data_IF_728755700345
#
_entry.id   IF_728755700345
#
_cell.length_a   1.000
_cell.length_b   1.000
_cell.length_c   1.000
_cell.angle_alpha   90.00
_cell.angle_beta   90.00
_cell.angle_gamma   90.00
#
_symmetry.space_group_name_H-M   'P 1'
#
loop_
_entity.id
_entity.type
_entity.pdbx_description
1 polymer ?
#
# COMPACT_ATOMS: atom_id res chain seq x y z
N UNK A 1 24.52 9.73 -3.09
CA UNK A 1 24.92 10.02 -4.58
C UNK A 1 24.56 8.82 -5.27
N UNK A 2 24.36 8.63 -6.53
CA UNK A 2 24.56 7.69 -7.13
C UNK A 2 25.76 6.27 -7.51
N UNK A 3 26.90 7.30 -7.32
CA UNK A 3 28.33 6.47 -7.12
C UNK A 3 28.16 5.60 -5.43
N UNK A 4 27.57 6.46 -4.28
CA UNK A 4 27.44 5.53 -3.08
C UNK A 4 26.72 4.75 -3.34
N UNK A 5 25.56 4.70 -3.70
CA UNK A 5 24.56 3.73 -3.92
C UNK A 5 25.14 2.48 -4.38
N UNK A 6 25.96 2.85 -5.84
CA UNK A 6 26.56 1.74 -6.80
C UNK A 6 27.29 1.43 -5.84
N UNK A 7 28.23 1.62 -5.27
CA UNK A 7 29.12 1.41 -4.09
C UNK A 7 28.60 -0.03 -2.57
N UNK A 8 27.71 0.81 -2.41
CA UNK A 8 27.24 0.15 -1.64
C UNK A 8 26.20 -1.50 -1.89
N UNK A 9 25.68 -1.16 -2.96
CA UNK A 9 24.99 -2.35 -3.88
C UNK A 9 26.67 -3.61 -4.06
N UNK A 10 27.10 -3.21 -5.04
CA UNK A 10 28.73 -3.96 -5.12
C UNK A 10 29.26 -4.48 -4.14
N UNK A 11 29.33 -3.84 -2.66
CA UNK A 11 29.65 -3.94 -1.73
C UNK A 11 29.16 -5.06 -1.07
N UNK A 12 27.92 -5.30 -1.43
CA UNK A 12 26.75 -6.00 -0.70
C UNK A 12 26.20 -5.91 0.55
N UNK A 13 26.55 -4.45 1.29
CA UNK A 13 26.01 -3.45 1.83
C UNK A 13 24.45 -3.26 1.66
N UNK A 14 24.10 -3.33 0.96
CA UNK A 14 22.90 -3.24 0.87
C UNK A 14 22.23 -4.47 -0.33
N UNK A 15 21.57 -4.88 -0.28
CA UNK A 15 20.81 -6.08 -1.27
C UNK A 15 19.10 -5.45 -1.23
N UNK A 16 18.90 -5.27 -2.87
CA UNK A 16 17.32 -5.52 -3.36
C UNK A 16 17.06 -6.59 -3.54
N UNK A 17 15.61 -6.64 -2.88
CA UNK A 17 14.76 -7.69 -3.58
C UNK A 17 13.24 -7.65 -3.78
N UNK A 18 12.39 -8.39 -4.85
CA UNK A 18 11.33 -7.80 -4.66
C UNK A 18 10.08 -7.87 -3.40
N UNK A 19 9.40 -7.20 -2.95
CA UNK A 19 8.86 -6.93 -1.99
C UNK A 19 8.31 -8.33 -1.56
N UNK A 20 7.38 -8.40 -2.30
CA UNK A 20 6.79 -10.15 -2.29
C UNK A 20 7.71 -10.96 -1.90
N UNK A 21 8.98 -11.34 -1.95
CA UNK A 21 9.58 -12.41 -1.48
C UNK A 21 9.77 -12.17 0.03
N UNK A 22 9.06 -11.37 1.04
CA UNK A 22 9.48 -11.33 2.46
C UNK A 22 8.08 -10.86 2.71
N UNK A 23 6.61 -10.96 2.19
CA UNK A 23 5.29 -10.83 2.44
C UNK A 23 5.07 -9.25 2.40
N UNK A 24 5.89 -8.48 1.91
CA UNK A 24 5.35 -7.22 1.70
C UNK A 24 4.93 -6.46 0.33
N UNK A 25 4.49 -5.66 0.36
CA UNK A 25 4.16 -4.88 -0.46
C UNK A 25 4.82 -3.33 -0.33
N UNK A 26 5.00 -2.26 -1.08
CA UNK A 26 5.17 -1.13 -1.58
C UNK A 26 5.17 -0.08 -2.05
N UNK A 27 3.89 1.12 -1.15
CA UNK A 27 3.27 1.65 -2.62
C UNK A 27 3.99 2.56 -2.62
N UNK A 28 3.85 3.26 -4.43
CA UNK A 28 4.24 4.47 -4.90
C UNK A 28 5.72 3.86 -5.28
N UNK A 29 5.84 2.84 -5.51
CA UNK A 29 7.07 1.93 -6.38
C UNK A 29 8.30 2.77 -5.51
N UNK A 30 8.30 2.71 -4.22
CA UNK A 30 9.35 3.27 -3.31
C UNK A 30 10.19 2.18 -3.27
N UNK A 31 11.40 2.30 -2.33
CA UNK A 31 11.89 1.62 -1.49
C UNK A 31 12.04 1.35 -0.20
N UNK A 32 11.32 -0.06 0.10
CA UNK A 32 10.73 -0.54 1.28
C UNK A 32 11.83 -1.00 2.38
N UNK A 33 12.07 -0.62 3.54
CA UNK A 33 13.23 -0.45 4.05
C UNK A 33 13.06 -1.32 5.66
N UNK A 34 13.46 -2.57 6.23
CA UNK A 34 13.07 -2.86 7.69
C UNK A 34 12.99 -1.38 9.01
N UNK A 35 13.75 -0.19 8.94
CA UNK A 35 13.82 0.78 9.36
C UNK A 35 12.79 1.61 9.17
N UNK A 36 11.75 1.32 8.30
CA UNK A 36 10.52 1.99 8.09
C UNK A 36 9.09 1.55 9.17
N UNK A 37 8.19 2.47 9.65
CA UNK A 37 7.29 1.37 10.17
C UNK A 37 6.33 1.39 9.41
N UNK A 38 5.97 0.04 9.66
CA UNK A 38 4.95 -0.79 8.69
C UNK A 38 3.52 -0.77 9.57
N UNK A 39 2.47 -1.46 8.71
CA UNK A 39 1.18 -1.76 8.76
C UNK A 39 1.08 -3.38 8.71
N UNK A 40 0.78 -4.20 9.98
CA UNK A 40 1.11 -5.47 9.72
C UNK A 40 -0.44 -6.07 9.76
N UNK A 41 -1.29 -6.78 9.01
CA UNK A 41 -2.34 -7.64 8.61
C UNK A 41 -2.42 -8.92 8.96
N UNK A 42 -3.15 -9.51 9.76
CA UNK A 42 -2.89 -11.15 10.06
C UNK A 42 -4.71 -11.32 9.51
N UNK A 43 -4.04 -12.53 8.71
CA UNK A 43 -4.94 -13.17 7.96
C UNK A 43 -5.30 -14.78 8.80
N UNK A 44 -6.22 -14.56 9.64
CA UNK A 44 -7.28 -15.06 10.59
C UNK A 44 -7.21 -16.59 9.69
N UNK A 45 -7.68 -16.66 8.80
CA UNK A 45 -7.79 -17.81 7.62
C UNK A 45 -6.30 -19.06 7.44
N UNK A 46 -5.74 -18.46 7.34
CA UNK A 46 -4.58 -18.33 6.30
C UNK A 46 -3.33 -18.47 7.46
N UNK A 47 -3.56 -18.38 8.86
CA UNK A 47 -2.52 -17.85 9.70
C UNK A 47 -1.39 -17.31 9.49
N UNK A 48 -1.39 -16.78 8.16
CA UNK A 48 -0.05 -15.79 7.82
C UNK A 48 -0.01 -14.10 8.23
N UNK A 49 1.30 -13.55 8.12
CA UNK A 49 0.91 -11.80 8.05
C UNK A 49 1.36 -11.38 6.76
N UNK A 50 1.03 -10.16 6.25
CA UNK A 50 1.51 -9.33 4.99
C UNK A 50 1.87 -8.15 5.74
N UNK A 51 2.84 -7.48 5.21
CA UNK A 51 3.33 -6.00 5.69
C UNK A 51 3.01 -5.09 4.29
N UNK A 52 3.05 -3.79 4.68
CA UNK A 52 2.83 -2.74 3.76
C UNK A 52 3.56 -1.69 4.54
N UNK A 53 4.30 -0.45 4.27
CA UNK A 53 4.50 0.93 4.70
C UNK A 53 3.52 1.71 5.10
N UNK A 54 3.31 2.83 5.17
CA UNK A 54 2.41 4.14 5.74
C UNK A 54 2.86 4.87 4.36
N UNK A 55 3.42 4.87 3.72
CA UNK A 55 3.84 5.72 2.24
C UNK A 55 3.41 5.79 1.15
N UNK A 56 1.67 5.68 1.35
CA UNK A 56 0.57 6.07 0.21
C UNK A 56 0.43 7.57 0.28
N UNK A 57 0.03 8.20 -0.61
CA UNK A 57 -0.73 9.29 -0.77
C UNK A 57 -0.15 10.33 -1.64
N UNK A 58 -1.10 11.40 -1.74
CA UNK A 58 -0.29 12.70 -2.30
C UNK A 58 0.78 13.23 -1.86
N UNK A 59 1.32 14.45 -2.72
CA UNK A 59 2.30 15.42 -2.10
C UNK A 59 3.45 14.72 -1.97
N UNK A 60 4.45 15.06 -0.68
CA UNK A 60 5.67 14.69 0.05
C UNK A 60 6.05 12.90 0.02
N UNK A 61 5.36 12.38 -0.53
CA UNK A 61 5.62 10.56 -0.73
C UNK A 61 7.42 10.43 -1.21
N UNK A 62 7.96 9.19 -0.64
CA UNK A 62 9.00 8.65 -1.54
C UNK A 62 8.46 8.26 -2.36
N UNK A 63 8.58 8.19 -3.43
CA UNK A 63 7.54 7.64 -5.03
C UNK A 63 8.94 7.70 -6.14
N UNK A 64 9.18 6.12 -6.96
CA UNK A 64 10.27 6.46 -8.26
C UNK A 64 11.40 6.96 -7.88
N UNK A 65 12.01 6.99 -6.39
CA UNK A 65 12.86 7.68 -6.20
C UNK A 65 13.31 9.14 -5.86
N UNK A 66 11.87 9.84 -5.52
CA UNK A 66 11.97 10.90 -5.29
C UNK A 66 12.62 11.50 -4.04
N UNK A 67 13.48 12.14 -4.37
CA UNK A 67 14.26 12.65 -2.80
C UNK A 67 14.13 14.33 -2.76
N UNK A 68 13.61 14.58 -1.24
CA UNK A 68 13.57 16.06 -1.36
C UNK A 68 14.09 16.36 0.07
N UNK A 69 13.96 17.43 1.18
CA UNK A 69 14.11 17.70 2.46
C UNK A 69 12.90 17.04 2.77
N UNK A 70 11.80 17.37 2.23
CA UNK A 70 10.33 17.40 2.94
C UNK A 70 10.03 16.01 2.44
N UNK A 71 10.44 15.61 1.94
CA UNK A 71 10.31 13.47 1.64
C UNK A 71 10.73 12.83 2.89
N UNK A 72 12.25 13.52 3.57
CA UNK A 72 13.29 12.93 4.22
C UNK A 72 11.80 13.37 6.28
N UNK A 73 11.53 14.56 5.51
CA UNK A 73 10.69 15.38 6.78
C UNK A 73 9.32 14.38 7.38
N UNK A 74 8.49 13.76 6.30
CA UNK A 74 7.67 13.03 5.96
C UNK A 74 8.27 11.49 6.73
N UNK A 75 9.36 10.93 6.45
CA UNK A 75 9.55 10.01 6.46
C UNK A 75 9.99 9.93 7.83
N UNK A 76 10.17 10.69 8.55
CA UNK A 76 10.50 11.14 10.03
C UNK A 76 9.59 10.85 10.82
N UNK A 77 8.97 12.06 10.54
CA UNK A 77 7.36 12.03 11.08
C UNK A 77 6.78 10.70 10.91
N UNK A 78 6.55 9.65 9.92
CA UNK A 78 5.95 8.48 9.96
C UNK A 78 6.96 7.38 11.10
N UNK A 79 8.30 7.54 10.89
CA UNK A 79 9.23 6.86 11.86
C UNK A 79 9.01 7.34 13.54
N UNK A 80 8.87 8.72 13.59
CA UNK A 80 8.72 8.94 15.04
C UNK A 80 7.68 8.77 15.94
N UNK A 81 6.62 9.56 14.84
CA UNK A 81 5.13 10.07 15.39
C UNK A 81 3.91 9.32 15.21
N UNK A 82 4.19 8.88 13.13
CA UNK A 82 2.68 8.32 13.07
C UNK A 82 2.54 7.09 13.54
N UNK A 83 4.06 6.15 12.97
CA UNK A 83 3.57 4.55 13.58
C UNK A 83 3.73 4.34 15.40
N UNK A 84 4.32 5.25 16.02
CA UNK A 84 4.48 4.72 16.91
C UNK A 84 2.64 5.18 17.47
N UNK A 85 2.59 6.52 17.36
CA UNK A 85 0.92 6.26 17.95
C UNK A 85 -0.39 5.62 17.46
N UNK A 86 -0.35 5.58 15.97
CA UNK A 86 -0.77 4.24 15.59
C UNK A 86 -0.43 2.98 16.37
N UNK A 87 0.60 2.41 16.53
CA UNK A 87 0.79 1.23 16.83
C UNK A 87 0.57 1.28 18.38
N UNK A 88 0.72 1.80 19.28
CA UNK A 88 -0.28 2.58 20.85
C UNK A 88 -1.23 2.14 20.46
N UNK A 89 -2.32 3.15 19.45
CA UNK A 89 -4.00 3.38 19.72
C UNK A 89 -4.68 1.32 19.22
N UNK A 90 -3.92 0.99 18.04
CA UNK A 90 -4.36 -0.07 17.42
C UNK A 90 -4.02 -1.30 18.75
N UNK A 91 -2.72 -1.10 19.19
CA UNK A 91 -2.83 -2.29 20.65
C UNK A 91 -3.98 -2.09 21.89
N UNK A 92 -4.71 -1.20 21.57
CA UNK A 92 -5.83 -1.07 22.45
C UNK A 92 -7.06 -1.98 22.15
N UNK A 93 -6.76 -2.61 20.65
CA UNK A 93 -8.06 -3.09 20.23
C UNK A 93 -7.24 -4.86 20.17
N UNK A 94 -8.01 -5.84 21.72
CA UNK A 94 -7.56 -6.83 22.00
C UNK A 94 -7.00 -8.29 20.81
N UNK A 95 -8.24 -8.09 19.75
CA UNK A 95 -8.13 -8.42 18.63
C UNK A 95 -7.88 -7.82 17.20
N UNK A 96 -7.36 -7.05 17.31
CA UNK A 96 -6.80 -6.00 16.09
C UNK A 96 -8.27 -5.52 15.30
N UNK A 97 -8.14 -4.52 14.30
CA UNK A 97 -9.30 -3.77 13.54
C UNK A 97 -9.43 -5.12 12.79
N UNK A 98 -10.92 -5.13 12.86
CA UNK A 98 -11.51 -6.05 11.45
C UNK A 98 -11.86 -5.39 10.46
N UNK A 99 -10.92 -5.65 9.30
CA UNK A 99 -10.54 -5.08 8.38
C UNK A 99 -11.89 -5.29 7.25
N UNK A 100 -12.27 -6.57 7.39
CA UNK A 100 -13.13 -6.97 6.47
C UNK A 100 -14.61 -6.32 6.66
N UNK A 101 -15.07 -5.44 7.56
CA UNK A 101 -15.95 -4.91 8.07
C UNK A 101 -16.27 -3.50 7.54
N UNK A 102 -14.65 -3.05 7.77
CA UNK A 102 -14.56 -1.90 7.36
C UNK A 102 -14.35 -1.62 5.63
N UNK A 103 -13.89 -2.87 4.60
CA UNK A 103 -13.65 -2.59 3.18
C UNK A 103 -14.93 -2.96 3.04
N UNK A 104 -15.86 -3.83 3.58
CA UNK A 104 -17.09 -3.98 2.78
C UNK A 104 -18.07 -2.94 2.94
N UNK A 105 -17.97 -2.29 4.08
CA UNK A 105 -18.58 -0.67 4.19
C UNK A 105 -18.25 0.18 3.21
N UNK A 106 -16.63 0.24 3.13
CA UNK A 106 -16.07 1.33 2.10
C UNK A 106 -16.44 1.04 0.95
N UNK A 107 -16.85 -0.15 0.47
CA UNK A 107 -17.25 -0.54 -0.87
C UNK A 107 -18.53 0.25 -1.19
N UNK A 108 -19.56 -0.66 -0.61
CA UNK A 108 -20.84 -0.21 -0.40
C UNK A 108 -20.88 1.71 -0.29
N UNK A 109 -19.52 2.22 -0.30
CA UNK A 109 -20.28 3.53 -0.47
C UNK A 109 -19.41 4.31 -1.25
N UNK A 110 -18.55 3.20 -2.23
CA UNK A 110 -17.79 3.38 -3.23
C UNK A 110 -16.30 3.41 -3.80
N UNK A 111 -16.04 2.88 -2.97
CA UNK A 111 -14.60 2.62 -2.59
C UNK A 111 -14.06 1.56 -3.87
N UNK A 112 -13.64 1.88 -4.41
CA UNK A 112 -12.77 0.50 -5.09
C UNK A 112 -11.19 -0.04 -4.61
N UNK A 113 -10.36 0.52 -3.93
CA UNK A 113 -9.49 0.54 -2.81
C UNK A 113 -8.32 0.35 -4.07
N UNK A 114 -7.99 0.92 -5.52
CA UNK A 114 -7.17 1.76 -5.59
C UNK A 114 -6.79 3.06 -6.17
N UNK A 115 -7.76 3.33 -6.74
CA UNK A 115 -7.35 4.99 -7.11
C UNK A 115 -8.62 6.05 -6.00
N UNK A 116 -9.60 5.19 -5.31
CA UNK A 116 -10.37 5.65 -4.56
C UNK A 116 -10.40 4.91 -3.16
N UNK A 117 -9.68 5.32 -1.87
CA UNK A 117 -10.28 5.40 -0.68
C UNK A 117 -10.73 6.17 0.05
N UNK A 118 -11.35 7.16 -0.57
CA UNK A 118 -11.72 8.00 1.36
C UNK A 118 -12.52 7.89 2.33
N UNK A 119 -13.76 6.61 1.69
CA UNK A 119 -14.53 6.20 2.63
C UNK A 119 -14.05 4.92 3.60
N UNK A 120 -12.92 4.16 3.01
CA UNK A 120 -12.36 3.65 4.42
C UNK A 120 -10.83 4.35 5.48
N UNK A 121 -10.56 5.62 4.43
CA UNK A 121 -9.80 6.27 5.32
C UNK A 121 -10.25 6.86 6.36
N UNK A 122 -11.36 7.42 5.74
CA UNK A 122 -12.80 7.83 6.95
C UNK A 122 -12.72 6.99 8.04
N UNK A 123 -13.61 6.03 7.55
CA UNK A 123 -14.15 5.04 8.34
C UNK A 123 -12.72 4.21 9.13
N UNK A 124 -11.52 4.11 9.20
CA UNK A 124 -10.19 3.73 9.52
C UNK A 124 -10.00 5.38 10.98
N UNK A 125 -9.95 6.34 10.00
CA UNK A 125 -10.17 7.68 10.82
C UNK A 125 -10.46 7.40 12.11
N UNK A 126 -12.16 7.12 12.07
CA UNK A 126 -13.53 7.12 13.16
C UNK A 126 -12.97 5.89 14.52
N UNK A 127 -12.55 4.75 13.70
CA UNK A 127 -11.99 3.71 14.64
C UNK A 127 -10.98 4.31 15.24
N UNK A 128 -10.15 4.89 14.74
CA UNK A 128 -8.39 4.96 15.54
C UNK A 128 -8.74 6.53 16.34
N UNK A 129 -9.44 7.73 15.71
CA UNK A 129 -9.12 8.48 16.54
C UNK A 129 -9.45 8.79 18.36
N UNK A 130 -11.08 7.69 18.65
CA UNK A 130 -10.76 7.83 19.85
C UNK A 130 -10.01 7.25 20.65
N UNK A 131 -9.15 6.12 20.13
CA UNK A 131 -8.09 5.79 20.33
C UNK A 131 -7.00 6.28 21.26
N UNK A 132 -6.49 7.09 20.18
CA UNK A 132 -5.53 7.92 19.96
C UNK A 132 -5.83 9.06 20.88
N UNK A 133 -6.92 9.77 20.61
CA UNK A 133 -7.42 10.61 21.97
C UNK A 133 -6.83 10.63 23.43
N UNK A 134 -7.34 9.13 23.70
CA UNK A 134 -7.45 8.45 25.12
C UNK A 134 -5.54 8.30 25.86
N UNK A 135 -4.86 8.20 24.21
CA UNK A 135 -3.59 7.51 24.64
C UNK A 135 -2.91 8.73 25.68
N UNK A 136 -1.91 8.92 26.78
CA UNK A 136 -1.17 9.34 27.56
C UNK A 136 -0.10 9.94 27.25
N UNK A 137 0.07 10.28 26.24
CA UNK A 137 1.22 10.98 25.46
C UNK A 137 0.74 12.53 25.19
N UNK A 138 2.03 12.93 24.32
CA UNK A 138 1.92 14.66 24.08
C UNK A 138 1.12 14.72 23.36
N UNK A 139 0.28 16.06 23.71
CA UNK A 139 -1.48 16.42 22.89
C UNK A 139 -0.54 16.82 21.16
N UNK A 140 0.15 17.53 21.02
CA UNK A 140 0.88 17.59 19.59
C UNK A 140 0.94 16.21 18.84
N UNK A 141 1.75 15.32 19.32
CA UNK A 141 1.42 14.08 18.91
C UNK A 141 0.43 13.02 18.07
N UNK A 142 -0.51 13.13 18.85
CA UNK A 142 -2.10 13.10 19.15
C UNK A 142 -2.34 13.79 18.05
N UNK A 143 -2.45 15.31 18.24
CA UNK A 143 -2.88 15.92 17.03
C UNK A 143 -2.38 16.49 15.16
N UNK A 144 -1.58 16.08 15.20
CA UNK A 144 -0.10 15.12 14.34
C UNK A 144 -0.66 14.25 13.71
N UNK A 145 -0.89 13.14 14.31
CA UNK A 145 -1.25 12.26 13.81
C UNK A 145 -2.60 11.92 13.17
N UNK A 146 -3.77 12.90 14.29
CA UNK A 146 -5.25 12.64 13.82
C UNK A 146 -5.47 13.55 12.44
N UNK A 147 -4.45 14.63 12.33
CA UNK A 147 -4.39 15.83 11.17
C UNK A 147 -4.32 15.00 9.94
N UNK A 148 -3.35 14.17 10.13
CA UNK A 148 -2.20 13.48 8.52
C UNK A 148 -3.42 12.24 8.60
N UNK A 149 -4.13 11.93 9.15
CA UNK A 149 -5.08 10.58 8.51
C UNK A 149 -6.23 11.03 8.15
N UNK A 150 -6.53 12.39 8.61
CA UNK A 150 -7.94 13.29 8.45
C UNK A 150 -7.52 14.08 6.56
N UNK A 151 -6.15 14.29 6.43
CA UNK A 151 -5.95 15.22 5.08
C UNK A 151 -5.56 13.74 4.02
N UNK A 152 -5.20 12.55 4.67
CA UNK A 152 -4.67 11.39 3.34
C UNK A 152 -5.49 10.60 3.11
N UNK A 153 -6.79 11.17 1.74
CA UNK A 153 -7.60 10.39 1.19
C UNK A 153 -7.32 8.83 1.30
N UNK A 154 -6.28 9.10 0.66
CA UNK A 154 -5.72 7.59 0.28
C UNK A 154 -4.68 6.69 1.33
N UNK A 155 -4.87 7.12 2.05
CA UNK A 155 -3.95 6.91 3.72
C UNK A 155 -4.35 4.55 3.85
N UNK A 156 -6.02 4.25 3.33
CA UNK A 156 -6.18 3.01 3.60
C UNK A 156 -5.69 2.26 2.56
N UNK A 157 -5.02 2.51 1.55
CA UNK A 157 -4.66 2.27 0.64
C UNK A 157 -3.30 0.94 1.06
N UNK A 158 -2.65 1.42 2.01
CA UNK A 158 -1.53 0.62 2.72
C UNK A 158 -2.03 -0.29 3.28
N UNK A 159 -3.02 0.14 4.32
CA UNK A 159 -4.00 -1.04 5.03
C UNK A 159 -4.61 -2.13 3.91
N UNK A 160 -5.35 -1.76 2.69
CA UNK A 160 -6.19 -2.83 1.73
C UNK A 160 -4.87 -3.44 1.07
N UNK A 161 -3.62 -2.79 1.20
CA UNK A 161 -2.52 -3.27 0.02
C UNK A 161 -1.65 -4.48 1.00
N UNK A 162 -1.65 -4.47 2.46
CA UNK A 162 -1.06 -5.70 3.00
C UNK A 162 -2.22 -6.45 3.22
N UNK A 163 -4.01 -6.10 3.50
CA UNK A 163 -5.23 -7.18 3.63
C UNK A 163 -4.93 -7.61 2.15
N UNK A 164 -4.78 -7.65 1.10
CA UNK A 164 -4.88 -8.21 -0.38
C UNK A 164 -3.83 -9.03 -0.25
N UNK A 165 -2.39 -8.83 0.19
CA UNK A 165 -1.36 -9.53 0.04
C UNK A 165 -1.12 -10.35 1.05
N UNK A 166 -1.98 -10.48 2.39
CA UNK A 166 -2.23 -11.48 3.46
C UNK A 166 -2.59 -12.56 2.50
N UNK A 167 -4.06 -12.12 1.83
CA UNK A 167 -4.99 -13.57 1.28
C UNK A 167 -4.54 -13.95 -0.27
N UNK A 168 -3.88 -13.37 -0.69
CA UNK A 168 -3.15 -13.59 -1.93
C UNK A 168 -2.00 -14.59 -1.78
N UNK A 169 -1.39 -14.28 -0.83
CA UNK A 169 0.01 -15.08 0.14
C UNK A 169 -0.50 -16.73 -0.12
N UNK A 170 -1.65 -16.34 0.95
CA UNK A 170 -2.47 -18.00 0.93
C UNK A 170 -3.27 -18.73 0.17
N UNK A 171 -3.54 -17.75 -1.30
CA UNK A 171 -3.97 -18.69 -2.25
C UNK A 171 -3.00 -18.74 -2.81
N UNK A 172 -1.47 -18.57 -2.65
CA UNK A 172 -0.33 -19.15 -3.66
C UNK A 172 -0.54 -20.19 -2.92
N UNK A 173 -0.15 -20.32 -1.74
CA UNK A 173 -0.52 -21.66 -1.42
C UNK A 173 -1.03 -23.27 -1.90
N UNK A 174 -2.25 -22.79 -2.84
CA UNK A 174 -2.65 -23.45 -3.23
C UNK A 174 -2.61 -24.48 -4.54
N UNK A 175 -1.70 -25.60 -4.58
CA UNK A 175 -1.06 -26.28 -5.45
C UNK A 175 -1.91 -26.41 -6.72
N UNK A 176 -3.35 -26.96 -7.05
CA UNK A 176 -3.68 -26.96 -8.46
C UNK A 176 -3.98 -25.66 -8.46
N UNK A 177 -3.73 -24.36 -8.11
CA UNK A 177 -4.88 -23.32 -8.62
C UNK A 177 -4.08 -22.52 -9.80
N UNK A 178 -4.67 -21.92 -10.32
CA UNK A 178 -4.56 -20.96 -11.67
C UNK A 178 -4.93 -19.61 -11.34
N UNK A 179 -4.54 -19.23 -9.99
CA UNK A 179 -5.19 -17.54 -9.82
C UNK A 179 -3.88 -16.72 -10.10
N UNK A 180 -4.11 -15.23 -10.59
CA UNK A 180 -2.87 -14.57 -10.36
C UNK A 180 -2.47 -14.05 -8.96
N UNK A 181 -2.13 -14.26 -8.53
CA UNK A 181 -1.48 -13.85 -7.04
C UNK A 181 -0.61 -12.75 -6.50
N UNK A 182 0.11 -12.58 -7.79
CA UNK A 182 1.04 -10.78 -7.94
C UNK A 182 0.80 -10.69 -9.38
N UNK A 183 0.64 -9.19 -9.21
CA UNK A 183 1.05 -8.13 -10.22
C UNK A 183 1.74 -7.01 -9.81
N UNK A 184 2.72 -6.91 -10.53
CA UNK A 184 3.92 -6.14 -10.12
C UNK A 184 4.74 -5.60 -11.37
N UNK A 185 4.75 -4.41 -10.95
CA UNK A 185 5.81 -3.31 -11.66
C UNK A 185 7.27 -2.60 -10.82
N UNK A 186 8.36 -2.72 -11.76
CA UNK A 186 9.23 -2.01 -10.99
C UNK A 186 9.70 -1.10 -12.09
N UNK A 187 9.06 0.15 -13.05
CA UNK A 187 9.42 1.22 -13.95
C UNK A 187 10.32 -0.12 -15.09
N UNK A 188 10.68 -0.97 -15.02
CA UNK A 188 11.97 -1.77 -16.44
C UNK A 188 10.90 -2.91 -16.38
N UNK A 189 10.38 -3.73 -15.79
CA UNK A 189 9.85 -5.20 -15.74
C UNK A 189 7.84 -5.14 -15.57
N UNK A 190 7.31 -5.74 -15.56
CA UNK A 190 5.90 -6.52 -15.34
C UNK A 190 6.18 -7.58 -14.95
N UNK A 191 6.19 -7.46 -13.75
CA UNK A 191 6.00 -9.45 -13.05
C UNK A 191 4.53 -10.09 -12.77
N UNK A 192 4.17 -11.30 -12.90
CA UNK A 192 3.26 -11.93 -12.46
C UNK A 192 3.39 -13.35 -11.94
N UNK A 193 3.06 -13.63 -10.49
CA UNK A 193 3.17 -14.93 -10.09
C UNK A 193 1.27 -15.53 -10.20
N UNK A 194 1.41 -16.68 -10.12
CA UNK A 194 0.40 -17.69 -10.59
C UNK A 194 0.56 -18.67 -9.14
N UNK A 195 -0.61 -18.65 -8.39
CA UNK A 195 -0.72 -20.32 -7.74
C UNK A 195 -0.17 -21.20 -8.21
N UNK A 196 -0.03 -22.60 -7.31
CA UNK A 196 0.16 -23.73 -8.45
C UNK A 196 1.67 -23.76 -8.81
N UNK A 197 2.24 -22.91 -8.99
CA UNK A 197 3.53 -22.47 -9.71
C UNK A 197 4.62 -21.93 -8.86
N UNK A 198 4.40 -22.22 -7.62
CA UNK A 198 5.81 -21.91 -6.35
C UNK A 198 5.78 -20.45 -6.46
N UNK A 199 6.95 -19.82 -6.24
CA UNK A 199 7.93 -18.84 -6.67
C UNK A 199 8.52 -18.04 -8.25
N UNK A 200 7.50 -19.09 -9.07
CA UNK A 200 8.05 -18.60 -10.54
C UNK A 200 7.93 -17.14 -11.00
N UNK A 201 8.21 -16.58 -11.48
CA UNK A 201 7.76 -15.25 -11.72
C UNK A 201 7.96 -15.26 -13.57
N UNK A 202 6.62 -14.98 -13.90
CA UNK A 202 6.73 -14.47 -15.51
C UNK A 202 6.70 -12.77 -15.62
N UNK A 203 7.87 -12.72 -16.43
CA UNK A 203 8.19 -11.29 -16.59
C UNK A 203 8.15 -10.82 -18.08
N UNK A 204 8.07 -9.76 -18.45
CA UNK A 204 7.65 -8.58 -19.59
C UNK A 204 8.67 -7.09 -19.50
N UNK A 205 8.69 -6.83 -20.32
CA UNK A 205 8.92 -4.86 -20.41
C UNK A 205 7.47 -4.29 -20.21
N UNK A 206 7.63 -3.30 -19.34
CA UNK A 206 6.75 -2.48 -18.38
C UNK A 206 6.56 -1.49 -19.72
N UNK A 207 4.92 -1.25 -19.99
CA UNK A 207 4.62 -0.50 -20.21
C UNK A 207 4.40 1.16 -20.28
N UNK A 208 4.78 2.19 -20.36
CA UNK A 208 3.89 3.13 -19.99
C UNK A 208 3.14 3.70 -19.72
N UNK A 209 1.80 3.39 -19.31
CA UNK A 209 0.47 3.33 -18.86
C UNK A 209 0.04 4.79 -19.98
N UNK A 210 -1.40 4.17 -20.71
CA UNK A 210 -2.44 5.45 -21.69
C UNK A 210 -3.70 5.07 -20.57
N UNK A 211 -3.73 6.54 -20.65
CA UNK A 211 -5.48 6.98 -19.86
C UNK A 211 -5.37 8.57 -19.83
N UNK A 212 -6.12 9.14 -18.98
CA UNK A 212 -6.52 10.51 -18.99
C UNK A 212 -5.26 11.46 -18.46
N UNK A 213 -4.96 12.03 -18.74
CA UNK A 213 -3.87 12.88 -18.00
C UNK A 213 -4.07 14.00 -17.04
N UNK A 214 -3.76 14.11 -15.77
CA UNK A 214 -4.04 15.56 -15.04
C UNK A 214 -3.78 16.70 -16.52
N UNK A 215 -4.57 18.00 -15.83
CA UNK A 215 -4.64 19.24 -16.76
C UNK A 215 -2.73 19.53 -16.53
N UNK A 216 -2.38 20.39 -17.78
CA UNK A 216 -0.96 20.28 -18.30
C UNK A 216 -0.56 19.21 -17.96
N UNK A 217 -0.59 18.19 -18.28
CA UNK A 217 0.06 16.64 -18.51
C UNK A 217 -0.11 16.09 -19.57
N UNK A 218 0.84 15.56 -19.82
CA UNK A 218 0.90 14.72 -21.33
C UNK A 218 1.50 13.13 -21.40
N UNK A 219 1.56 12.54 -22.53
CA UNK A 219 1.57 11.44 -22.35
C UNK A 219 3.30 11.56 -22.47
N UNK A 220 4.00 12.63 -23.04
CA UNK A 220 5.56 12.88 -22.30
C UNK A 220 5.86 13.22 -21.17
N UNK A 221 5.23 13.43 -20.56
CA UNK A 221 4.97 12.98 -18.53
C UNK A 221 4.76 12.22 -18.33
N UNK A 222 4.39 11.23 -19.22
CA UNK A 222 4.47 9.52 -18.02
C UNK A 222 5.48 8.98 -17.90
N UNK A 223 5.80 8.14 -16.89
CA UNK A 223 6.88 7.60 -16.62
C UNK A 223 6.55 6.12 -16.86
N UNK A 224 7.19 4.79 -17.19
CA UNK A 224 6.79 3.17 -17.42
C UNK A 224 6.40 3.30 -15.92
N UNK A 225 4.99 2.15 -16.22
CA UNK A 225 4.31 1.94 -14.95
C UNK A 225 5.40 0.56 -13.81
N UNK A 226 5.08 1.29 -12.63
CA UNK A 226 5.96 0.85 -11.16
C UNK A 226 4.41 0.53 -9.83
N UNK A 227 4.89 -0.10 -9.23
CA UNK A 227 4.38 -0.38 -7.82
C UNK A 227 3.84 -1.52 -7.92
N UNK A 228 3.35 -1.71 -6.32
CA UNK A 228 2.57 -2.81 -6.19
C UNK A 228 1.35 -2.82 -5.59
N UNK A 229 0.68 -1.89 -6.04
CA UNK A 229 -0.69 -1.21 -5.92
C UNK A 229 -1.66 -2.19 -6.62
N UNK A 230 -1.08 -2.88 -7.69
CA UNK A 230 -1.81 -4.25 -8.32
C UNK A 230 -2.42 -5.23 -7.66
N UNK A 231 -1.56 -5.55 -6.34
CA UNK A 231 -2.53 -6.40 -5.42
C UNK A 231 -3.85 -6.33 -5.25
N UNK A 232 -4.25 -4.91 -5.31
CA UNK A 232 -5.76 -4.54 -4.97
C UNK A 232 -6.88 -5.52 -5.98
N UNK A 233 -5.87 -5.33 -7.43
CA UNK A 233 -6.44 -6.37 -8.41
C UNK A 233 -6.36 -7.43 -8.50
N UNK A 234 -5.67 -8.39 -7.94
CA UNK A 234 -5.42 -9.74 -8.07
C UNK A 234 -6.07 -10.42 -6.82
N UNK A 235 -6.45 -9.61 -5.93
CA UNK A 235 -7.62 -9.39 -4.52
C UNK A 235 -8.89 -9.21 -5.60
N UNK A 236 -9.24 -8.61 -6.20
CA UNK A 236 -10.47 -8.59 -6.71
C UNK A 236 -11.10 -6.96 -6.19
N UNK A 237 -10.64 -6.53 -6.09
CA UNK A 237 -11.14 -4.84 -5.83
C UNK A 237 -10.23 -3.86 -6.96
N UNK A 238 -10.27 -2.57 -6.60
CA UNK A 238 -9.50 -1.74 -7.35
C UNK A 238 -10.19 -1.44 -8.83
N UNK A 239 -9.39 -1.24 -10.01
CA UNK A 239 -9.59 -1.40 -11.47
C UNK A 239 -10.36 -1.56 -12.37
N UNK A 240 -10.40 -3.60 -11.75
CA UNK A 240 -10.95 -4.59 -12.06
C UNK A 240 -12.59 -4.84 -11.62
N UNK A 241 -12.58 -4.26 -10.53
CA UNK A 241 -13.47 -4.57 -9.86
C UNK A 241 -14.55 -3.32 -10.12
N UNK A 242 -14.14 -2.22 -10.55
CA UNK A 242 -14.47 -0.93 -10.98
C UNK A 242 -16.37 -0.90 -11.35
N UNK A 243 -15.91 -1.86 -12.51
CA UNK A 243 -17.03 -1.66 -13.13
C UNK A 243 -18.49 -3.06 -12.72
N UNK A 244 -18.33 -3.48 -11.58
CA UNK A 244 -19.01 -3.99 -10.71
C UNK A 244 -19.28 -3.56 -10.14
N UNK A 245 -19.10 -2.10 -9.31
CA UNK A 245 -19.15 -1.66 -7.97
C UNK A 245 -20.07 -0.55 -8.16
N UNK A 246 -21.64 -0.76 -8.02
CA UNK A 246 -22.60 0.00 -8.47
C UNK A 246 -22.48 1.17 -8.24
N UNK A 247 -21.99 1.84 -7.09
CA UNK A 247 -21.89 3.23 -6.54
C UNK A 247 -20.68 4.20 -7.92
N UNK A 248 -19.74 3.03 -8.28
CA UNK A 248 -18.76 3.62 -9.38
C UNK A 248 -19.80 3.93 -10.39
N UNK A 249 -20.68 2.69 -10.84
CA UNK A 249 -20.88 2.95 -12.41
C UNK A 249 -21.87 3.86 -12.63
N UNK A 250 -22.50 3.94 -11.84
CA UNK A 250 -23.13 5.16 -11.35
C UNK A 250 -22.89 6.83 -11.40
N UNK A 251 -21.77 6.91 -11.21
CA UNK A 251 -20.48 8.10 -11.13
C UNK A 251 -20.03 8.32 -13.08
N UNK A 252 -19.31 7.40 -13.68
CA UNK A 252 -18.90 7.42 -14.54
C UNK A 252 -19.70 6.55 -15.70
N UNK A 253 -21.15 6.61 -15.38
CA UNK A 253 -21.94 5.88 -16.46
C UNK A 253 -22.07 4.56 -17.23
#
# INVERSE_FOLDING_TARGET
TEEEARRMLESGEIKFMPCHHVDFVGPMGGITSGHMPVLKVFNRVGGNYAYCTMNEGIGAVLRFGAYSAEVIERLRFMRDTLGPVLSMALKCIPDGLALNTLVSKAIAMGDEFHQRNIAASMAFLKEVAPLISALDIAPERKTATIRFLAVTDQFFLNVMMAMAKSVMDYAATVTDGTIVTVMTRNGVDFGVRISGMEKQWFTGPVNTPVGLYFSGYSKEDGNPDMGDSAITETFGVGGMAMIAAPAVTRFVG
#
